data_IF_911981775664
#
_entry.id   IF_911981775664
#
_cell.length_a   1.000
_cell.length_b   1.000
_cell.length_c   1.000
_cell.angle_alpha   90.00
_cell.angle_beta   90.00
_cell.angle_gamma   90.00
#
_symmetry.space_group_name_H-M   'P 1'
#
loop_
_entity.id
_entity.type
_entity.pdbx_description
1 polymer ?
#
# COMPACT_ATOMS: atom_id res chain seq x y z
N UNK A 1 -60.03 -8.11 7.19
CA UNK A 1 -58.24 -7.30 7.68
C UNK A 1 -57.55 -8.13 8.50
N UNK A 2 -56.71 -8.75 7.43
CA UNK A 2 -55.24 -8.98 8.20
C UNK A 2 -53.81 -8.38 6.79
N UNK A 3 -53.80 -7.66 8.25
CA UNK A 3 -52.54 -7.23 7.34
C UNK A 3 -51.48 -7.71 7.66
N UNK A 4 -51.01 -8.28 6.28
CA UNK A 4 -49.24 -9.06 6.49
C UNK A 4 -48.46 -7.98 6.82
N UNK A 5 -47.71 -7.90 7.43
CA UNK A 5 -45.95 -7.36 7.71
C UNK A 5 -45.61 -8.06 7.28
N UNK A 6 -45.20 -7.48 6.15
CA UNK A 6 -43.77 -7.39 5.09
C UNK A 6 -42.60 -6.63 5.98
N UNK A 7 -42.23 -7.65 6.89
CA UNK A 7 -40.77 -7.61 7.53
C UNK A 7 -39.89 -8.11 6.47
N UNK A 8 -39.48 -6.98 5.47
CA UNK A 8 -38.33 -6.46 5.21
C UNK A 8 -36.80 -7.79 5.51
N UNK A 9 -36.96 -8.81 4.87
CA UNK A 9 -36.07 -9.77 5.06
C UNK A 9 -34.61 -9.39 4.65
N UNK A 10 -33.36 -8.65 5.78
CA UNK A 10 -32.24 -8.36 5.41
C UNK A 10 -31.37 -9.35 4.51
N UNK A 11 -30.91 -9.13 3.21
CA UNK A 11 -30.31 -9.61 2.39
C UNK A 11 -29.42 -10.77 3.87
N UNK A 12 -29.30 -11.95 3.26
CA UNK A 12 -28.63 -13.01 3.70
C UNK A 12 -27.32 -12.53 3.91
N UNK A 13 -26.47 -12.54 5.08
CA UNK A 13 -24.74 -12.30 4.81
C UNK A 13 -23.86 -12.81 3.84
N UNK A 14 -24.02 -13.84 3.36
CA UNK A 14 -23.70 -14.35 1.77
C UNK A 14 -23.88 -12.91 0.58
N UNK A 15 -25.34 -12.76 0.36
CA UNK A 15 -25.74 -11.80 -0.31
C UNK A 15 -24.94 -10.14 -0.30
N UNK A 16 -25.16 -9.96 0.84
CA UNK A 16 -24.44 -8.93 1.59
C UNK A 16 -22.59 -8.69 1.34
N UNK A 17 -21.90 -9.99 1.73
CA UNK A 17 -20.84 -9.88 1.12
C UNK A 17 -20.44 -9.99 -0.42
N UNK A 18 -21.56 -10.77 -1.26
CA UNK A 18 -21.36 -10.47 -3.18
C UNK A 18 -21.42 -8.82 -3.24
N UNK A 19 -22.32 -8.33 -3.07
CA UNK A 19 -22.94 -7.01 -2.88
C UNK A 19 -21.94 -6.15 -2.43
N UNK A 20 -20.88 -6.60 -1.19
CA UNK A 20 -19.61 -5.57 -1.17
C UNK A 20 -18.23 -6.13 -2.15
N UNK A 21 -18.34 -7.39 -2.82
CA UNK A 21 -17.26 -7.47 -3.66
C UNK A 21 -17.33 -7.05 -5.19
N UNK A 22 -18.86 -6.71 -5.39
CA UNK A 22 -19.07 -6.44 -6.46
C UNK A 22 -18.89 -4.94 -6.57
N UNK A 23 -19.28 -4.44 -5.40
CA UNK A 23 -18.71 -3.00 -5.23
C UNK A 23 -17.49 -2.44 -5.17
N UNK A 24 -16.89 -3.31 -4.51
CA UNK A 24 -15.12 -3.34 -4.48
C UNK A 24 -14.57 -3.60 -5.73
N UNK A 25 -15.22 -4.17 -6.78
CA UNK A 25 -14.92 -4.55 -8.16
C UNK A 25 -15.09 -3.00 -9.03
N UNK A 26 -16.00 -2.88 -8.65
CA UNK A 26 -16.69 -1.42 -9.64
C UNK A 26 -16.38 -0.28 -8.99
N UNK A 27 -15.63 -0.21 -7.87
CA UNK A 27 -14.90 1.02 -7.11
C UNK A 27 -13.65 1.01 -7.72
N UNK A 28 -13.11 -0.19 -8.01
CA UNK A 28 -11.65 -0.14 -8.35
C UNK A 28 -11.52 0.01 -9.60
N UNK A 29 -12.71 -0.51 -10.42
CA UNK A 29 -12.50 0.23 -12.32
C UNK A 29 -13.09 1.96 -12.43
N UNK A 30 -13.81 2.56 -11.42
CA UNK A 30 -14.35 4.01 -11.01
C UNK A 30 -12.95 4.74 -10.58
N UNK A 31 -11.97 4.03 -9.89
CA UNK A 31 -11.13 4.21 -9.56
C UNK A 31 -9.47 4.34 -10.46
N UNK A 32 -9.86 3.88 -11.56
CA UNK A 32 -9.06 3.08 -12.72
C UNK A 32 -9.28 4.54 -13.73
N UNK A 33 -10.73 4.87 -14.24
CA UNK A 33 -11.35 5.92 -14.88
C UNK A 33 -10.82 7.11 -14.35
N UNK A 34 -10.63 7.61 -12.35
CA UNK A 34 -10.18 8.61 -11.91
C UNK A 34 -8.95 9.27 -12.18
N UNK A 35 -7.95 7.69 -11.79
CA UNK A 35 -6.87 8.16 -13.00
C UNK A 35 -5.95 8.05 -13.77
N UNK A 36 -7.39 7.88 -14.95
CA UNK A 36 -6.83 8.24 -16.08
C UNK A 36 -7.34 10.04 -16.65
N UNK A 37 -8.25 10.46 -15.67
CA UNK A 37 -9.30 11.49 -15.64
C UNK A 37 -7.73 12.37 -15.03
N UNK A 38 -6.90 11.92 -14.34
CA UNK A 38 -5.92 12.83 -13.73
C UNK A 38 -5.19 13.74 -14.61
N UNK A 39 -4.47 14.96 -14.50
CA UNK A 39 -3.94 15.76 -15.71
C UNK A 39 -2.69 15.33 -14.96
N UNK A 40 -1.76 14.23 -16.26
CA UNK A 40 -0.86 14.41 -16.25
C UNK A 40 0.37 15.53 -17.31
N UNK A 41 1.34 15.54 -17.11
CA UNK A 41 2.88 16.67 -17.88
C UNK A 41 2.97 15.95 -19.22
N UNK A 42 3.59 16.63 -19.85
CA UNK A 42 4.41 16.08 -21.21
C UNK A 42 6.07 15.92 -20.35
N UNK A 43 5.83 16.82 -19.54
CA UNK A 43 7.27 16.52 -18.36
C UNK A 43 6.82 15.97 -17.03
N UNK A 44 7.54 15.03 -16.52
CA UNK A 44 7.69 14.09 -15.53
C UNK A 44 9.11 14.17 -14.23
N UNK A 45 9.07 14.35 -13.60
CA UNK A 45 10.24 13.93 -12.87
C UNK A 45 10.25 13.21 -12.00
N UNK A 46 11.44 12.10 -11.63
CA UNK A 46 11.31 10.97 -10.52
C UNK A 46 12.52 11.04 -10.00
N UNK A 47 12.66 10.66 -9.17
CA UNK A 47 13.71 11.32 -7.94
C UNK A 47 14.40 9.65 -8.39
N UNK A 48 15.51 9.50 -8.37
CA UNK A 48 16.46 8.22 -8.21
C UNK A 48 16.11 7.11 -7.25
N UNK A 49 16.12 6.35 -6.98
CA UNK A 49 15.96 5.71 -5.74
C UNK A 49 16.94 5.59 -4.18
N UNK A 50 18.31 6.38 -5.25
CA UNK A 50 19.54 6.60 -4.27
C UNK A 50 19.38 8.10 -4.08
N UNK A 51 18.63 8.73 -4.47
CA UNK A 51 18.15 10.32 -4.16
C UNK A 51 19.62 11.25 -4.75
N UNK A 52 20.24 10.96 -5.56
CA UNK A 52 21.77 11.16 -6.84
C UNK A 52 21.34 11.65 -8.11
N UNK A 53 19.86 11.52 -8.48
CA UNK A 53 19.87 12.37 -9.79
C UNK A 53 18.45 12.01 -9.89
N UNK A 54 17.58 13.24 -10.19
CA UNK A 54 16.39 13.08 -10.84
C UNK A 54 16.20 12.98 -12.67
N UNK A 55 15.62 12.34 -12.83
CA UNK A 55 15.09 11.11 -13.88
C UNK A 55 13.84 12.40 -14.63
N UNK A 56 14.34 12.94 -15.40
CA UNK A 56 12.99 13.75 -16.29
C UNK A 56 13.07 12.70 -17.79
N UNK A 57 11.35 12.24 -17.36
CA UNK A 57 10.66 11.70 -18.75
C UNK A 57 10.23 13.14 -19.83
N UNK A 58 10.70 12.85 -20.50
CA UNK A 58 10.04 13.62 -21.85
C UNK A 58 9.62 12.64 -22.74
N UNK A 59 8.78 13.81 -23.82
CA UNK A 59 8.47 12.60 -25.19
C UNK A 59 9.17 12.33 -26.22
N UNK A 60 10.71 13.32 -25.86
CA UNK A 60 11.97 12.69 -26.59
C UNK A 60 12.89 12.20 -25.98
N UNK A 61 12.88 11.23 -24.83
CA UNK A 61 13.72 10.48 -23.89
C UNK A 61 13.62 11.09 -22.62
N UNK A 62 14.67 10.39 -22.07
CA UNK A 62 14.99 10.51 -20.30
C UNK A 62 16.28 11.06 -20.53
N UNK A 63 16.18 12.25 -19.40
CA UNK A 63 17.42 13.13 -18.88
C UNK A 63 17.45 12.85 -17.87
N UNK A 64 18.61 12.89 -17.51
CA UNK A 64 19.38 12.36 -16.09
C UNK A 64 20.05 14.16 -15.70
N UNK A 65 19.72 14.48 -13.84
CA UNK A 65 19.61 15.75 -14.04
C UNK A 65 20.62 15.37 -12.29
N UNK A 66 21.44 16.22 -12.13
CA UNK A 66 21.84 16.04 -10.48
C UNK A 66 20.60 16.81 -10.09
N UNK A 67 20.14 16.34 -8.65
CA UNK A 67 18.73 17.40 -8.00
C UNK A 67 18.99 18.50 -7.52
N UNK A 68 19.86 19.09 -7.55
CA UNK A 68 20.12 20.70 -7.53
C UNK A 68 20.42 21.38 -8.70
N UNK A 69 20.12 20.83 -10.03
CA UNK A 69 20.62 21.43 -10.95
C UNK A 69 19.12 22.57 -11.29
N UNK A 70 19.31 23.79 -11.22
CA UNK A 70 18.08 24.99 -11.28
C UNK A 70 17.57 24.72 -12.85
N UNK A 71 16.07 24.70 -12.41
CA UNK A 71 14.93 24.59 -13.65
C UNK A 71 14.70 25.53 -13.93
N UNK A 72 15.19 26.78 -14.69
CA UNK A 72 14.08 28.04 -14.99
C UNK A 72 12.71 27.50 -15.79
N UNK A 73 11.35 27.76 -14.76
CA UNK A 73 10.04 27.67 -15.19
C UNK A 73 10.49 29.15 -15.77
N UNK A 74 9.19 29.24 -17.29
CA UNK A 74 8.67 30.51 -17.28
C UNK A 74 7.07 30.10 -18.10
N UNK A 75 6.33 30.92 -16.82
CA UNK A 75 4.70 30.66 -17.55
C UNK A 75 5.05 31.88 -18.87
N UNK A 76 4.92 31.92 -19.88
CA UNK A 76 4.44 32.27 -20.95
C UNK A 76 4.81 33.77 -20.79
N UNK A 77 4.12 34.69 -20.58
CA UNK A 77 4.33 36.39 -20.44
C UNK A 77 5.29 36.87 -18.97
N UNK A 78 5.32 36.10 -17.88
CA UNK A 78 5.01 36.22 -16.70
C UNK A 78 7.14 35.91 -16.37
N UNK A 79 7.13 36.87 -15.00
CA UNK A 79 8.92 36.21 -14.84
C UNK A 79 9.02 34.94 -14.63
N UNK A 80 10.21 34.75 -14.61
CA UNK A 80 10.99 33.47 -14.46
C UNK A 80 10.88 32.91 -13.33
N UNK A 81 10.51 31.56 -12.95
CA UNK A 81 10.67 31.17 -11.25
C UNK A 81 11.72 30.22 -11.48
N UNK A 82 12.92 29.99 -10.40
CA UNK A 82 13.59 28.87 -10.13
C UNK A 82 13.70 27.46 -9.46
N UNK A 83 13.13 26.70 -9.71
CA UNK A 83 13.08 25.39 -8.94
C UNK A 83 14.35 24.39 -9.45
N UNK A 84 15.11 23.66 -7.85
CA UNK A 84 15.60 22.69 -8.06
C UNK A 84 15.46 21.53 -8.60
N UNK A 85 15.66 20.23 -9.55
CA UNK A 85 15.23 19.41 -10.66
C UNK A 85 14.53 18.77 -9.06
N UNK A 86 15.19 18.52 -7.92
CA UNK A 86 14.47 17.79 -6.99
C UNK A 86 13.01 17.80 -6.66
N UNK A 87 12.66 19.52 -6.64
CA UNK A 87 11.56 19.81 -5.90
C UNK A 87 10.29 19.69 -7.49
N UNK A 88 10.96 19.15 -8.42
CA UNK A 88 10.05 19.01 -9.46
C UNK A 88 8.99 17.42 -9.12
N UNK A 89 9.23 16.41 -8.14
CA UNK A 89 9.14 15.20 -7.27
C UNK A 89 8.74 15.01 -6.19
N UNK A 90 9.26 16.28 -5.66
CA UNK A 90 9.17 15.95 -4.25
C UNK A 90 7.75 16.26 -3.47
N UNK A 91 7.35 15.79 -2.80
CA UNK A 91 5.95 16.00 -2.22
C UNK A 91 5.88 17.17 -1.46
N UNK A 92 7.35 17.38 -0.67
CA UNK A 92 6.79 18.77 -0.04
C UNK A 92 6.62 20.04 -0.49
N UNK A 93 7.43 19.86 -1.96
CA UNK A 93 7.47 21.17 -2.75
C UNK A 93 6.07 21.38 -3.62
N UNK A 94 5.14 20.33 -3.47
CA UNK A 94 3.76 20.84 -4.45
C UNK A 94 2.71 20.95 -3.38
N UNK A 95 3.37 21.67 -2.32
CA UNK A 95 2.50 22.90 -1.37
C UNK A 95 2.96 23.79 -2.06
N UNK A 96 3.99 24.01 -2.11
CA UNK A 96 4.80 25.50 -2.31
C UNK A 96 4.02 26.58 -3.58
N UNK A 97 3.76 27.73 -3.08
CA UNK A 97 3.35 28.79 -3.99
C UNK A 97 3.77 28.66 -5.24
N UNK A 98 5.28 28.34 -5.62
CA UNK A 98 4.86 28.41 -7.03
C UNK A 98 4.51 27.13 -7.68
N UNK A 99 4.57 26.27 -6.98
CA UNK A 99 4.25 24.69 -7.24
C UNK A 99 2.66 25.00 -7.98
N UNK A 100 2.14 25.97 -7.05
CA UNK A 100 0.58 26.08 -7.10
C UNK A 100 -0.18 27.08 -8.11
N UNK A 101 0.98 27.71 -8.48
CA UNK A 101 0.61 28.76 -9.72
C UNK A 101 1.07 28.32 -11.02
N UNK A 102 2.07 27.11 -10.98
CA UNK A 102 2.33 26.13 -12.04
C UNK A 102 1.04 25.37 -12.57
N UNK A 103 0.41 24.78 -11.45
CA UNK A 103 -0.53 23.64 -11.68
C UNK A 103 -1.52 24.68 -12.11
N UNK A 104 -1.99 25.82 -11.53
CA UNK A 104 -3.18 26.72 -12.00
C UNK A 104 -2.83 26.91 -13.52
N UNK A 105 -1.69 27.55 -13.80
CA UNK A 105 -1.41 27.94 -15.27
C UNK A 105 -1.52 27.04 -16.25
N UNK A 106 -1.10 25.84 -16.01
CA UNK A 106 -1.35 24.85 -16.87
C UNK A 106 -3.11 23.90 -17.07
N UNK A 107 -3.75 24.54 -16.40
CA UNK A 107 -5.16 24.31 -16.36
C UNK A 107 -5.44 24.85 -18.01
N UNK A 108 -5.07 26.23 -18.37
CA UNK A 108 -5.34 27.07 -19.22
C UNK A 108 -4.37 26.80 -20.52
N UNK A 109 -3.15 26.74 -20.24
CA UNK A 109 -1.92 27.20 -20.84
C UNK A 109 -0.56 26.21 -20.82
N UNK A 110 0.56 26.76 -21.56
CA UNK A 110 1.85 25.91 -21.84
C UNK A 110 3.30 26.79 -20.82
N UNK A 111 3.76 26.00 -19.95
CA UNK A 111 4.67 26.50 -19.56
C UNK A 111 6.32 25.52 -19.75
N UNK A 112 7.05 26.56 -20.08
CA UNK A 112 8.91 26.40 -20.68
C UNK A 112 9.75 25.97 -19.52
N UNK A 113 10.07 25.12 -19.20
CA UNK A 113 11.39 24.51 -18.67
C UNK A 113 12.79 24.63 -18.82
N UNK A 114 13.64 25.48 -19.05
CA UNK A 114 14.80 25.50 -19.26
C UNK A 114 15.94 25.20 -18.28
N UNK A 115 16.73 24.52 -18.85
CA UNK A 115 18.44 24.12 -17.54
C UNK A 115 19.54 23.71 -18.28
N UNK A 116 20.17 23.37 -17.87
CA UNK A 116 21.70 22.99 -17.80
C UNK A 116 21.85 21.76 -17.80
N UNK A 117 22.46 20.80 -18.55
CA UNK A 117 22.69 19.63 -18.27
C UNK A 117 24.47 19.60 -18.09
N UNK A 118 24.44 18.24 -17.22
CA UNK A 118 25.73 18.20 -16.61
C UNK A 118 27.05 18.38 -17.75
N UNK A 119 26.33 18.15 -18.94
CA UNK A 119 27.37 18.28 -20.30
C UNK A 119 27.43 19.48 -20.85
N UNK A 120 27.26 20.73 -20.24
CA UNK A 120 27.09 22.03 -20.69
C UNK A 120 25.94 22.43 -21.11
N UNK A 121 25.02 21.47 -22.07
CA UNK A 121 23.86 21.43 -22.99
C UNK A 121 22.75 22.22 -22.70
N UNK A 122 22.49 23.32 -23.13
CA UNK A 122 21.14 24.10 -22.65
C UNK A 122 20.09 23.22 -23.06
N UNK A 123 18.59 22.82 -22.19
CA UNK A 123 18.01 22.12 -23.01
C UNK A 123 16.58 23.21 -22.84
N UNK A 124 15.83 23.36 -23.13
CA UNK A 124 14.48 23.92 -22.97
C UNK A 124 13.29 22.73 -23.96
N UNK A 125 12.57 22.47 -22.73
CA UNK A 125 11.38 21.27 -22.87
C UNK A 125 9.91 22.53 -22.89
N UNK A 126 8.98 21.74 -23.21
CA UNK A 126 7.57 22.75 -23.23
C UNK A 126 6.82 21.59 -22.27
N UNK A 127 6.46 22.07 -21.20
CA UNK A 127 4.92 21.41 -20.34
C UNK A 127 3.91 22.12 -20.64
N UNK A 128 3.09 20.78 -20.98
CA UNK A 128 1.84 20.74 -21.49
C UNK A 128 0.77 20.17 -20.56
N UNK A 129 -0.26 20.07 -20.48
CA UNK A 129 -1.26 19.03 -20.16
C UNK A 129 -1.32 18.18 -21.14
N UNK A 130 -1.66 16.65 -20.49
CA UNK A 130 -1.63 15.69 -21.70
C UNK A 130 -2.93 14.72 -20.76
N UNK A 131 -3.58 14.01 -21.39
CA UNK A 131 -4.77 13.12 -21.11
C UNK A 131 -3.94 11.82 -20.30
N UNK A 132 -3.71 11.35 -19.17
CA UNK A 132 -3.12 10.57 -18.85
C UNK A 132 -3.52 8.81 -19.30
N UNK A 133 -2.30 8.25 -19.75
CA UNK A 133 -2.96 6.55 -20.90
C UNK A 133 -2.69 5.77 -19.60
N UNK A 134 -3.32 4.22 -19.97
CA UNK A 134 -3.11 3.36 -19.14
C UNK A 134 -1.30 2.84 -19.36
N UNK A 135 -0.78 3.09 -20.59
CA UNK A 135 0.86 2.48 -20.55
C UNK A 135 1.35 3.76 -19.63
N UNK A 136 1.32 4.80 -19.10
CA UNK A 136 1.86 5.69 -18.25
C UNK A 136 1.85 5.66 -16.99
N UNK A 137 1.01 4.87 -16.58
CA UNK A 137 0.69 4.38 -14.92
C UNK A 137 1.76 3.25 -14.72
N UNK A 138 3.09 3.50 -13.61
CA UNK A 138 3.62 2.91 -12.98
C UNK A 138 3.43 1.01 -12.90
N UNK A 139 4.29 0.10 -13.10
CA UNK A 139 4.03 -1.04 -12.62
C UNK A 139 3.68 -1.23 -11.05
N UNK A 140 4.08 -0.46 -9.63
CA UNK A 140 3.79 -0.28 -8.73
C UNK A 140 2.27 0.17 -8.77
N UNK A 141 1.98 0.80 -9.36
CA UNK A 141 0.27 1.19 -9.39
C UNK A 141 -0.99 -0.19 -9.75
N UNK A 142 -0.33 -0.81 -10.73
CA UNK A 142 -0.98 -1.49 -10.72
C UNK A 142 -1.10 -3.58 -9.34
N UNK A 143 0.61 -3.05 -9.02
CA UNK A 143 0.53 -3.83 -8.30
C UNK A 143 -0.36 -3.85 -6.66
N UNK A 144 -0.13 -2.01 -6.46
CA UNK A 144 -0.72 -1.52 -5.30
C UNK A 144 -2.46 -1.92 -5.24
N UNK A 145 -3.03 -1.57 -6.83
CA UNK A 145 -4.63 -1.87 -7.03
C UNK A 145 -4.52 -2.94 -7.08
N UNK A 146 -3.75 -4.23 -7.52
CA UNK A 146 -4.37 -5.32 -7.06
C UNK A 146 -4.19 -6.15 -6.11
N UNK A 147 -3.08 -5.79 -5.69
CA UNK A 147 -2.98 -6.15 -3.40
C UNK A 147 -4.45 -5.69 -3.13
N UNK A 148 -4.87 -4.38 -2.93
CA UNK A 148 -5.72 -4.08 -2.15
C UNK A 148 -6.99 -4.57 -2.47
N UNK A 149 -7.60 -4.76 -3.72
CA UNK A 149 -8.40 -5.68 -4.22
C UNK A 149 -8.50 -6.74 -3.72
N UNK A 150 -7.63 -7.14 -3.61
CA UNK A 150 -7.29 -9.00 -3.12
C UNK A 150 -7.72 -8.82 -1.83
N UNK A 151 -7.07 -8.04 -1.23
CA UNK A 151 -7.24 -7.92 0.17
C UNK A 151 -8.63 -7.84 0.88
N UNK A 152 -9.29 -6.96 0.17
CA UNK A 152 -10.67 -6.81 0.08
C UNK A 152 -11.50 -7.71 -0.11
N UNK A 153 -11.34 -8.77 -1.29
CA UNK A 153 -11.82 -9.50 -1.75
C UNK A 153 -12.02 -10.72 -0.53
N UNK A 154 -10.71 -11.03 0.13
CA UNK A 154 -10.38 -11.76 1.47
C UNK A 154 -10.74 -11.90 2.00
N UNK A 155 -11.16 -10.61 2.62
CA UNK A 155 -11.89 -10.54 3.94
C UNK A 155 -13.26 -10.49 4.14
N UNK A 156 -14.06 -9.90 2.48
CA UNK A 156 -15.33 -10.27 2.26
C UNK A 156 -15.61 -11.97 1.97
N UNK A 157 -14.67 -12.53 1.78
CA UNK A 157 -14.71 -14.24 1.00
C UNK A 157 -14.90 -14.88 3.15
N UNK A 158 -13.80 -14.44 3.65
CA UNK A 158 -13.83 -15.00 5.22
C UNK A 158 -14.84 -14.53 6.24
N UNK A 159 -15.84 -13.32 6.13
CA UNK A 159 -16.86 -13.29 6.63
C UNK A 159 -17.93 -13.78 5.82
N UNK A 160 -18.21 -14.17 4.80
CA UNK A 160 -19.31 -14.79 3.88
C UNK A 160 -19.31 -16.29 4.33
N UNK A 161 -17.92 -16.93 5.07
CA UNK A 161 -17.90 -17.90 5.22
C UNK A 161 -18.28 -18.28 6.71
N UNK A 162 -18.00 -16.88 7.40
CA UNK A 162 -18.42 -16.95 8.96
C UNK A 162 -19.01 -15.79 9.39
N UNK A 163 -20.37 -15.25 8.89
CA UNK A 163 -20.86 -14.22 8.75
C UNK A 163 -21.60 -14.14 10.66
N UNK A 164 -21.11 -14.82 11.27
CA UNK A 164 -21.71 -14.98 12.91
C UNK A 164 -20.29 -14.95 13.66
N UNK A 165 -19.16 -14.96 12.96
CA UNK A 165 -17.93 -14.13 13.86
C UNK A 165 -17.28 -13.05 13.88
N UNK A 166 -17.08 -12.45 14.60
CA UNK A 166 -17.12 -11.13 14.82
C UNK A 166 -15.37 -10.89 14.63
N UNK A 167 -14.88 -11.90 14.58
CA UNK A 167 -12.86 -11.74 14.14
C UNK A 167 -13.22 -11.73 12.37
N UNK A 168 -14.28 -12.75 12.36
CA UNK A 168 -14.66 -12.90 10.78
C UNK A 168 -15.17 -11.26 10.30
N UNK A 169 -15.84 -10.92 10.71
CA UNK A 169 -16.05 -9.66 10.34
C UNK A 169 -15.20 -8.63 10.46
N UNK A 170 -14.42 -8.64 11.80
CA UNK A 170 -13.23 -7.66 11.65
C UNK A 170 -12.28 -7.87 10.94
N UNK A 171 -11.84 -9.28 10.41
CA UNK A 171 -11.24 -9.12 9.22
C UNK A 171 -11.55 -8.95 7.70
N UNK A 172 -12.43 -8.44 7.14
CA UNK A 172 -13.43 -7.91 6.63
C UNK A 172 -13.65 -6.80 6.12
N UNK A 173 -13.42 -6.09 7.81
CA UNK A 173 -13.32 -4.45 7.75
C UNK A 173 -11.79 -3.84 7.70
N UNK A 174 -11.02 -4.26 8.14
CA UNK A 174 -9.42 -4.60 7.64
C UNK A 174 -9.72 -4.60 6.16
N UNK A 175 -9.75 -5.99 5.62
CA UNK A 175 -9.97 -5.37 3.96
C UNK A 175 -10.02 -4.36 3.05
N UNK A 176 -11.55 -3.98 3.93
CA UNK A 176 -12.22 -2.93 3.24
C UNK A 176 -11.15 -1.37 3.27
N UNK A 177 -10.42 -1.19 4.94
CA UNK A 177 -10.09 -0.23 4.83
C UNK A 177 -8.78 0.10 4.46
N UNK A 178 -7.80 -1.43 3.98
CA UNK A 178 -7.12 -1.44 3.43
C UNK A 178 -7.02 -1.10 2.14
N UNK A 179 -8.24 -1.87 1.89
CA UNK A 179 -8.95 -1.18 0.01
C UNK A 179 -9.27 0.31 -0.24
N UNK A 180 -10.23 0.94 0.76
CA UNK A 180 -9.98 2.77 0.73
C UNK A 180 -8.66 3.43 1.26
N UNK A 181 -7.51 2.64 2.22
CA UNK A 181 -6.35 3.63 2.49
C UNK A 181 -5.81 3.91 1.48
N UNK A 182 -5.20 2.44 0.46
CA UNK A 182 -4.36 2.10 -0.84
C UNK A 182 -4.73 2.92 -1.75
N UNK A 183 -6.03 3.23 -1.92
CA UNK A 183 -5.95 4.49 -3.02
C UNK A 183 -5.84 5.48 -2.78
N UNK A 184 -5.98 6.44 -2.00
CA UNK A 184 -5.22 7.25 -1.98
C UNK A 184 -3.95 7.64 -2.30
N UNK A 185 -3.28 6.37 -1.78
CA UNK A 185 -1.52 6.70 -1.76
C UNK A 185 -1.46 6.58 -3.13
N UNK A 186 -1.95 5.43 -3.88
CA UNK A 186 -1.65 5.12 -5.43
C UNK A 186 -2.26 6.58 -6.08
N UNK A 187 -3.14 7.04 -5.54
CA UNK A 187 -3.22 8.10 -6.64
C UNK A 187 -2.10 9.47 -6.20
N UNK A 188 -1.75 9.84 -4.92
CA UNK A 188 -0.71 10.28 -4.48
C UNK A 188 0.34 9.78 -5.27
N UNK A 189 1.14 9.04 -5.51
CA UNK A 189 2.37 8.23 -6.49
C UNK A 189 1.65 9.11 -7.82
N UNK A 190 0.58 9.47 -8.57
CA UNK A 190 0.77 9.81 -9.85
C UNK A 190 0.70 11.34 -10.12
N UNK A 191 0.80 12.14 -8.77
CA UNK A 191 0.41 13.61 -8.82
C UNK A 191 1.67 14.06 -9.17
N UNK A 192 1.73 14.75 -10.46
CA UNK A 192 2.51 15.70 -11.19
C UNK A 192 2.68 17.40 -11.35
N UNK A 193 2.81 17.67 -12.25
CA UNK A 193 3.09 19.39 -12.08
C UNK A 193 2.06 20.00 -12.12
N UNK A 194 0.70 19.28 -13.11
CA UNK A 194 -0.23 19.97 -13.19
C UNK A 194 -1.27 19.23 -12.10
N UNK A 195 -1.43 18.24 -11.03
CA UNK A 195 -1.73 18.15 -10.40
C UNK A 195 -2.23 19.08 -9.03
N UNK A 196 -4.23 19.72 -9.19
CA UNK A 196 -4.50 21.08 -8.46
C UNK A 196 -3.95 20.95 -6.95
N UNK A 197 -3.38 22.02 -6.18
CA UNK A 197 -3.35 22.07 -4.96
C UNK A 197 -4.31 21.37 -3.99
N UNK A 198 -5.80 21.73 -4.22
CA UNK A 198 -6.94 20.83 -3.66
C UNK A 198 -7.05 19.74 -3.42
N UNK A 199 -6.73 19.21 -4.47
CA UNK A 199 -6.57 17.43 -4.75
C UNK A 199 -5.48 17.06 -3.51
N UNK A 200 -4.39 17.26 -3.99
CA UNK A 200 -3.63 17.10 -3.17
C UNK A 200 -3.83 16.74 -1.48
N UNK A 201 -4.51 18.26 -1.02
CA UNK A 201 -4.90 18.39 0.22
C UNK A 201 -6.12 17.21 0.73
N UNK A 202 -7.09 17.18 -0.22
CA UNK A 202 -8.20 15.90 0.03
C UNK A 202 -7.77 14.66 0.22
N UNK A 203 -6.84 14.43 -0.71
CA UNK A 203 -6.14 13.27 -0.85
C UNK A 203 -5.51 13.02 0.24
N UNK A 204 -4.62 13.99 0.81
CA UNK A 204 -3.49 13.57 1.63
C UNK A 204 -4.77 13.42 3.13
N UNK A 205 -5.67 14.68 3.02
CA UNK A 205 -6.66 13.92 4.38
C UNK A 205 -7.30 12.63 4.45
N UNK A 206 -7.84 12.19 3.10
CA UNK A 206 -8.24 11.05 3.23
C UNK A 206 -7.61 9.89 3.25
N UNK A 207 -6.01 10.02 2.78
CA UNK A 207 -5.38 8.81 3.34
C UNK A 207 -4.94 8.88 5.11
N UNK A 208 -4.50 9.97 5.29
CA UNK A 208 -4.58 10.28 6.85
C UNK A 208 -5.39 9.63 7.61
N UNK A 209 -6.96 9.48 7.25
CA UNK A 209 -8.09 8.94 8.26
C UNK A 209 -8.37 7.21 7.73
N UNK A 210 -8.37 7.75 6.84
CA UNK A 210 -8.76 6.08 5.85
C UNK A 210 -7.33 5.28 6.86
N UNK A 211 -5.72 5.17 6.78
CA UNK A 211 -4.95 4.53 7.16
C UNK A 211 -5.20 4.28 8.64
N UNK A 212 -5.60 4.96 9.26
CA UNK A 212 -5.83 5.26 10.84
C UNK A 212 -7.11 4.37 10.83
N UNK A 213 -7.88 3.90 10.67
CA UNK A 213 -9.30 3.08 10.72
C UNK A 213 -8.95 1.78 10.09
N UNK A 214 -7.57 1.93 9.28
CA UNK A 214 -7.17 0.23 9.35
C UNK A 214 -6.35 0.17 10.87
N UNK A 215 -5.80 1.22 10.68
CA UNK A 215 -4.75 0.54 11.98
C UNK A 215 -5.85 0.40 13.31
N UNK A 216 -6.42 0.97 13.76
CA UNK A 216 -7.66 0.77 14.37
C UNK A 216 -8.36 -0.64 14.14
N UNK A 217 -8.80 -0.92 13.06
CA UNK A 217 -9.32 -2.47 12.74
C UNK A 217 -8.67 -3.88 13.08
N UNK A 218 -6.87 -3.29 13.04
CA UNK A 218 -5.68 -4.46 13.62
C UNK A 218 -6.24 -4.46 15.17
N UNK A 219 -5.96 -3.49 15.27
CA UNK A 219 -5.83 -3.05 16.95
C UNK A 219 -7.23 -4.16 17.61
N UNK A 220 -8.10 -3.25 17.11
CA UNK A 220 -9.96 -4.29 17.26
C UNK A 220 -9.94 -6.06 17.21
N UNK A 221 -9.63 -6.44 15.72
CA UNK A 221 -8.98 -7.78 15.59
C UNK A 221 -7.81 -8.19 16.97
N UNK A 222 -7.04 -8.01 17.15
CA UNK A 222 -5.85 -8.81 18.24
C UNK A 222 -6.41 -8.62 19.54
N UNK A 223 -7.19 -7.26 20.00
CA UNK A 223 -8.12 -7.35 21.15
C UNK A 223 -9.00 -8.68 21.25
N UNK A 224 -9.98 -8.65 20.07
CA UNK A 224 -11.00 -10.37 20.12
C UNK A 224 -10.20 -11.09 19.67
N UNK A 225 -9.04 -11.43 19.21
CA UNK A 225 -8.81 -12.49 18.34
C UNK A 225 -7.14 -12.67 18.74
N UNK A 226 -7.09 -14.19 19.34
CA UNK A 226 -7.80 -15.30 19.77
C UNK A 226 -8.78 -15.11 20.26
N UNK A 227 -8.46 -14.90 21.63
CA UNK A 227 -9.32 -14.37 22.70
C UNK A 227 -9.55 -13.47 22.70
N UNK A 228 -10.78 -12.76 23.79
CA UNK A 228 -10.82 -11.49 23.66
C UNK A 228 -10.17 -11.07 24.84
N UNK A 229 -9.38 -10.01 24.77
CA UNK A 229 -8.54 -9.39 25.97
C UNK A 229 -9.31 -8.52 27.14
N UNK A 230 -10.24 -7.99 26.22
CA UNK A 230 -11.28 -6.94 27.43
C UNK A 230 -12.53 -7.34 27.13
N UNK A 231 -13.44 -6.65 27.95
CA UNK A 231 -14.67 -6.77 27.86
C UNK A 231 -15.52 -6.00 26.25
N UNK A 232 -16.16 -5.96 26.37
CA UNK A 232 -17.23 -5.66 24.87
C UNK A 232 -17.42 -3.86 25.42
N UNK A 233 -17.62 -3.74 26.36
CA UNK A 233 -17.73 -2.15 27.18
C UNK A 233 -16.33 -1.36 26.79
N UNK A 234 -15.36 -1.95 27.62
CA UNK A 234 -13.83 -1.65 27.31
C UNK A 234 -13.69 -0.96 26.33
N UNK A 235 -13.54 -2.37 25.75
CA UNK A 235 -12.80 -2.26 24.32
C UNK A 235 -13.77 -1.12 23.15
N UNK A 236 -15.25 -0.76 23.61
CA UNK A 236 -15.87 0.27 22.54
C UNK A 236 -15.63 1.99 23.13
N UNK A 237 -15.24 2.01 24.40
CA UNK A 237 -15.25 2.99 24.98
C UNK A 237 -12.84 3.22 23.63
N UNK A 238 -12.38 2.42 24.23
CA UNK A 238 -10.91 2.45 24.19
C UNK A 238 -10.88 2.95 22.21
N UNK A 239 -11.89 1.78 21.92
CA UNK A 239 -11.76 2.25 20.67
C UNK A 239 -11.84 3.45 19.87
N UNK A 240 -13.17 4.43 20.69
CA UNK A 240 -14.19 5.69 20.84
C UNK A 240 -12.76 6.61 20.84
N UNK A 241 -12.34 6.59 22.33
CA UNK A 241 -10.96 7.38 22.57
C UNK A 241 -10.05 7.51 21.40
N UNK A 242 -9.22 6.21 21.10
CA UNK A 242 -8.35 5.90 19.66
C UNK A 242 -9.02 6.52 18.48
N UNK A 243 -10.24 6.04 18.06
CA UNK A 243 -10.79 6.86 17.04
C UNK A 243 -10.63 8.65 16.95
N UNK A 244 -11.36 8.81 18.21
CA UNK A 244 -11.44 10.45 18.18
C UNK A 244 -9.80 11.12 17.73
N UNK A 245 -8.82 10.18 18.55
CA UNK A 245 -7.38 10.94 18.80
C UNK A 245 -7.14 10.84 17.25
N UNK A 246 -7.27 9.49 16.48
CA UNK A 246 -7.14 9.59 14.96
C UNK A 246 -7.40 10.63 14.53
N UNK A 247 -8.68 10.71 14.34
CA UNK A 247 -9.33 11.92 13.97
C UNK A 247 -8.70 13.24 14.20
N UNK A 248 -8.96 13.25 15.40
CA UNK A 248 -8.15 14.74 15.70
C UNK A 248 -6.43 15.12 14.75
N UNK A 249 -6.08 14.16 14.58
CA UNK A 249 -4.41 13.82 14.22
C UNK A 249 -4.39 14.17 12.98
N UNK A 250 -5.56 13.42 12.34
CA UNK A 250 -5.71 13.82 10.61
C UNK A 250 -6.17 14.60 10.27
N UNK A 251 -7.40 15.27 11.12
CA UNK A 251 -7.50 16.82 10.53
C UNK A 251 -6.46 18.05 10.85
N UNK A 252 -5.44 17.58 11.90
CA UNK A 252 -4.45 18.82 12.33
C UNK A 252 -3.43 18.41 11.03
N UNK A 253 -3.37 17.31 10.35
CA UNK A 253 -2.33 17.26 9.30
C UNK A 253 -2.16 18.82 8.90
N UNK A 254 -2.69 19.16 8.23
CA UNK A 254 -2.45 20.83 7.75
C UNK A 254 -1.51 21.88 8.43
N UNK A 255 -2.20 21.77 9.66
CA UNK A 255 -1.35 22.76 10.61
C UNK A 255 0.21 22.57 11.07
N UNK A 256 -0.03 20.87 11.53
CA UNK A 256 1.50 20.46 12.41
C UNK A 256 2.04 19.63 11.15
N UNK A 257 1.61 19.57 9.90
CA UNK A 257 1.67 18.85 9.21
C UNK A 257 2.34 17.34 9.14
N UNK A 258 3.31 16.42 9.04
CA UNK A 258 3.10 14.97 8.97
C UNK A 258 4.09 14.31 10.35
N UNK A 259 4.72 15.51 11.03
CA UNK A 259 5.00 14.54 12.32
C UNK A 259 4.18 14.20 13.13
N UNK A 260 3.11 14.77 13.39
CA UNK A 260 2.14 14.39 14.61
C UNK A 260 1.65 13.35 14.53
N UNK A 261 0.94 13.16 13.08
CA UNK A 261 0.66 12.01 12.23
C UNK A 261 1.55 10.66 12.17
N UNK A 262 2.85 10.58 12.30
CA UNK A 262 3.86 9.57 12.14
C UNK A 262 3.89 9.56 13.99
N UNK A 263 3.88 10.04 14.71
CA UNK A 263 3.69 10.07 16.30
C UNK A 263 2.78 9.31 16.47
N UNK A 264 1.43 9.82 15.92
CA UNK A 264 0.30 8.57 16.51
C UNK A 264 0.62 7.19 15.87
N UNK A 265 1.03 7.14 14.70
CA UNK A 265 1.22 5.82 13.86
C UNK A 265 1.86 4.62 14.16
N UNK A 266 3.38 5.56 15.54
CA UNK A 266 4.50 5.00 15.52
C UNK A 266 3.28 4.24 17.17
N UNK A 267 2.89 5.41 17.70
CA UNK A 267 1.73 4.93 19.10
C UNK A 267 1.08 3.48 18.42
N UNK A 268 0.10 3.91 17.81
CA UNK A 268 -0.55 2.56 17.13
C UNK A 268 0.52 1.30 16.77
N UNK A 269 1.09 1.24 16.51
CA UNK A 269 2.17 0.11 16.11
C UNK A 269 2.33 -0.63 17.37
N UNK A 270 3.38 0.46 18.54
CA UNK A 270 3.55 -0.12 19.80
C UNK A 270 1.99 -1.18 20.49
N UNK A 271 1.48 -0.19 20.55
CA UNK A 271 -0.08 -1.02 20.78
C UNK A 271 -0.30 -2.30 20.41
N UNK A 272 -0.50 -2.24 18.90
CA UNK A 272 -0.57 -3.50 18.18
C UNK A 272 0.50 -4.48 18.67
N UNK A 273 1.71 -3.97 18.75
CA UNK A 273 2.74 -5.19 19.14
C UNK A 273 2.62 -5.62 20.53
N UNK A 274 1.87 -4.37 21.26
CA UNK A 274 1.68 -4.56 22.96
C UNK A 274 0.15 -5.86 23.06
N UNK A 275 -0.94 -5.62 22.23
CA UNK A 275 -1.75 -6.80 21.87
C UNK A 275 -1.22 -8.12 21.48
N UNK A 276 -0.03 -8.13 20.70
CA UNK A 276 0.19 -9.22 20.09
C UNK A 276 0.60 -10.28 21.26
N UNK A 277 1.76 -9.31 21.99
CA UNK A 277 2.57 -9.67 23.00
C UNK A 277 1.44 -10.57 24.51
N UNK A 278 0.29 -9.69 24.24
CA UNK A 278 -0.73 -9.97 25.49
C UNK A 278 -1.36 -11.19 25.14
N UNK A 279 -1.97 -11.31 23.80
CA UNK A 279 -2.41 -12.35 23.21
C UNK A 279 -1.45 -13.49 23.13
N UNK A 280 -0.04 -13.66 22.93
CA UNK A 280 0.61 -14.70 23.41
C UNK A 280 0.63 -14.94 25.09
N UNK A 281 0.97 -14.23 26.13
CA UNK A 281 1.05 -14.23 27.41
C UNK A 281 -0.13 -14.87 27.83
N UNK A 282 -1.65 -14.42 27.49
CA UNK A 282 -2.78 -15.18 27.76
C UNK A 282 -3.05 -16.56 27.40
N UNK A 283 -2.77 -16.89 25.54
CA UNK A 283 -3.06 -18.17 24.96
C UNK A 283 -2.19 -19.29 25.17
N UNK A 284 -1.18 -19.03 25.45
CA UNK A 284 0.60 -19.66 25.94
C UNK A 284 -0.03 -20.86 26.58
N UNK A 285 -1.12 -20.90 27.60
CA UNK A 285 -1.25 -22.24 28.20
C UNK A 285 -2.55 -22.80 27.74
N UNK A 286 -3.21 -22.68 26.47
CA UNK A 286 -4.38 -22.64 26.57
C UNK A 286 -4.80 -23.77 25.19
N UNK A 287 -4.23 -25.09 25.14
CA UNK A 287 -4.68 -26.10 23.85
C UNK A 287 -5.83 -25.51 22.65
N UNK A 288 -6.90 -24.94 23.33
CA UNK A 288 -8.09 -24.76 22.39
C UNK A 288 -7.30 -23.23 21.20
N UNK A 289 -6.61 -22.23 21.65
CA UNK A 289 -6.17 -21.39 21.13
C UNK A 289 -5.14 -21.73 20.57
N UNK A 290 -3.59 -22.61 20.77
CA UNK A 290 -2.37 -22.59 20.77
C UNK A 290 -2.13 -22.39 18.98
N UNK A 291 -3.30 -23.09 18.13
CA UNK A 291 -2.69 -23.50 17.24
C UNK A 291 -3.08 -21.92 16.38
N UNK A 292 -4.20 -21.37 16.50
CA UNK A 292 -4.52 -20.04 15.85
C UNK A 292 -3.50 -18.71 16.39
N UNK A 293 -3.25 -19.26 17.67
CA UNK A 293 -2.47 -17.70 18.28
C UNK A 293 -0.78 -18.26 17.52
N UNK A 294 -0.52 -19.38 17.21
CA UNK A 294 0.67 -19.84 16.28
C UNK A 294 0.62 -18.95 15.15
N UNK A 295 0.00 -19.76 14.34
CA UNK A 295 -0.37 -19.20 12.95
C UNK A 295 -0.08 -17.46 12.90
N UNK A 296 -1.10 -17.05 13.90
CA UNK A 296 -1.30 -15.24 14.05
C UNK A 296 0.34 -14.74 14.13
N UNK A 297 0.66 -15.57 15.24
CA UNK A 297 2.11 -14.69 15.80
C UNK A 297 3.30 -15.02 14.82
N UNK A 298 3.38 -16.22 14.22
CA UNK A 298 4.49 -16.92 13.19
C UNK A 298 4.30 -15.45 12.04
N UNK A 299 3.25 -15.71 11.34
CA UNK A 299 2.70 -14.79 10.29
C UNK A 299 3.10 -13.41 10.60
N UNK A 300 2.59 -13.36 11.67
CA UNK A 300 3.42 -11.75 12.23
C UNK A 300 4.57 -11.36 11.86
N UNK A 301 5.33 -12.09 12.78
CA UNK A 301 6.58 -12.35 13.43
C UNK A 301 7.72 -12.16 12.09
N UNK A 302 7.28 -12.90 10.99
CA UNK A 302 7.88 -13.74 9.55
C UNK A 302 7.31 -12.56 8.69
N UNK A 303 6.49 -11.69 8.93
CA UNK A 303 6.16 -10.42 7.78
C UNK A 303 7.12 -9.18 8.53
N UNK A 304 7.09 -9.14 9.81
CA UNK A 304 7.43 -7.65 10.17
C UNK A 304 9.05 -8.16 10.50
N UNK A 305 9.55 -8.80 10.17
CA UNK A 305 10.97 -9.26 10.00
C UNK A 305 11.44 -9.19 8.69
N UNK A 306 10.73 -9.80 7.71
CA UNK A 306 10.86 -9.77 6.13
C UNK A 306 10.94 -7.89 5.55
N UNK A 307 9.76 -7.49 6.37
CA UNK A 307 9.46 -6.11 5.94
C UNK A 307 10.78 -4.90 6.66
N UNK A 308 11.55 -5.50 7.22
CA UNK A 308 12.26 -4.83 8.48
C UNK A 308 13.29 -5.08 7.49
N UNK A 309 13.65 -6.44 7.00
CA UNK A 309 15.03 -6.62 5.86
C UNK A 309 14.69 -6.28 4.77
N UNK A 310 14.15 -6.29 4.17
CA UNK A 310 13.52 -5.46 2.62
C UNK A 310 13.44 -3.86 2.80
N UNK A 311 12.97 -3.38 3.66
CA UNK A 311 12.60 -2.21 3.46
C UNK A 311 13.06 -0.84 4.91
N UNK A 312 12.89 -1.50 6.14
CA UNK A 312 13.65 -0.57 7.16
C UNK A 312 15.02 -0.42 7.28
N UNK A 313 15.81 -1.91 7.05
CA UNK A 313 16.72 -1.81 7.07
C UNK A 313 17.71 -1.10 5.84
N UNK A 314 17.65 -0.86 4.45
CA UNK A 314 17.43 -0.40 3.59
C UNK A 314 17.52 1.17 3.78
N UNK A 315 16.31 1.55 4.29
CA UNK A 315 16.23 3.11 4.43
C UNK A 315 16.50 3.46 5.79
N UNK A 316 16.88 2.70 7.11
CA UNK A 316 18.07 3.19 7.87
C UNK A 316 19.61 3.18 7.10
N UNK A 317 19.93 3.16 5.57
CA UNK A 317 21.41 3.01 5.56
C UNK A 317 21.75 1.80 6.14
N UNK A 318 21.46 1.08 6.61
CA UNK A 318 22.14 -0.41 7.09
C UNK A 318 22.58 -1.36 5.98
N UNK A 319 21.62 -1.22 4.69
CA UNK A 319 21.88 -2.73 3.49
C UNK A 319 22.17 -1.62 2.47
N UNK A 320 22.48 -1.75 1.39
CA UNK A 320 23.09 -1.12 0.55
C UNK A 320 21.96 -0.99 -0.85
N UNK A 321 20.99 -1.63 -0.45
CA UNK A 321 19.90 -1.61 -1.32
C UNK A 321 18.67 -0.53 -1.34
N UNK A 322 18.29 0.62 -1.94
CA UNK A 322 17.33 1.02 -1.63
C UNK A 322 15.87 0.41 -2.18
N UNK A 323 14.96 -0.27 -1.44
CA UNK A 323 13.58 -0.77 -2.08
C UNK A 323 12.65 -0.32 -2.36
N UNK A 324 11.98 0.45 -3.44
CA UNK A 324 10.55 1.11 -3.53
C UNK A 324 9.57 0.37 -2.49
N UNK A 325 8.72 1.07 -1.90
CA UNK A 325 7.63 0.93 -1.31
C UNK A 325 6.85 -0.50 -1.39
N UNK A 326 6.69 -0.60 -2.42
CA UNK A 326 5.57 -1.06 -3.56
C UNK A 326 6.15 -2.43 -3.61
N UNK A 327 7.67 -3.06 -3.07
CA UNK A 327 8.04 -3.86 -3.71
C UNK A 327 7.59 -4.90 -2.50
N UNK A 328 7.29 -4.12 -1.10
CA UNK A 328 6.76 -4.84 -0.04
C UNK A 328 5.47 -5.11 0.04
N UNK A 329 4.43 -5.18 -1.01
CA UNK A 329 3.15 -5.33 -0.30
C UNK A 329 3.02 -7.05 -1.03
N UNK A 330 3.65 -7.68 -1.57
CA UNK A 330 3.61 -9.19 -1.22
C UNK A 330 4.15 -9.87 -0.01
N UNK A 331 4.90 -9.33 0.96
CA UNK A 331 5.07 -9.47 2.39
C UNK A 331 3.49 -8.77 3.12
N UNK A 332 3.00 -7.80 2.85
CA UNK A 332 1.95 -7.58 3.33
C UNK A 332 0.42 -8.68 3.39
N UNK A 333 0.92 -8.80 1.93
CA UNK A 333 -0.24 -10.39 1.53
C UNK A 333 0.07 -11.26 2.27
N UNK A 334 1.09 -11.98 2.57
CA UNK A 334 1.57 -12.82 3.32
C UNK A 334 0.86 -12.75 4.93
N UNK A 335 1.31 -11.12 5.44
CA UNK A 335 0.84 -11.22 6.43
C UNK A 335 -1.15 -11.15 6.68
N UNK A 336 -1.34 -10.62 5.61
CA UNK A 336 -2.74 -10.32 5.77
C UNK A 336 -3.49 -11.95 5.65
N UNK A 337 -2.77 -12.43 4.55
CA UNK A 337 -3.35 -13.92 4.29
C UNK A 337 -3.03 -15.28 5.20
N UNK A 338 -1.95 -14.90 5.93
CA UNK A 338 -2.12 -15.63 7.18
C UNK A 338 -2.75 -15.48 8.58
N UNK A 339 -3.02 -14.14 8.87
CA UNK A 339 -4.24 -13.49 9.58
C UNK A 339 -5.89 -14.24 9.77
N UNK A 340 -6.08 -14.37 7.84
CA UNK A 340 -7.08 -14.70 7.54
C UNK A 340 -7.25 -16.12 7.85
N UNK A 341 -6.15 -16.68 7.50
CA UNK A 341 -6.02 -18.51 7.77
C UNK A 341 -6.36 -18.54 9.01
N UNK A 342 -5.72 -17.93 10.34
CA UNK A 342 -5.83 -18.11 11.59
C UNK A 342 -7.54 -17.95 12.09
N UNK A 343 -8.34 -16.98 11.05
CA UNK A 343 -9.13 -16.66 11.42
C UNK A 343 -10.15 -17.41 10.93
N UNK A 344 -10.49 -17.92 9.93
CA UNK A 344 -11.10 -18.94 9.30
C UNK A 344 -10.91 -20.09 9.40
N UNK A 345 -9.70 -20.53 10.54
CA UNK A 345 -9.78 -21.73 10.93
C UNK A 345 -10.78 -22.92 11.74
N UNK A 346 -11.12 -23.58 11.57
CA UNK A 346 -11.96 -24.16 12.60
C UNK A 346 -11.69 -25.66 13.59
N UNK A 347 -12.57 -25.70 14.35
CA UNK A 347 -11.53 -27.34 15.11
C UNK A 347 -11.52 -28.58 14.03
N UNK A 348 -12.05 -28.46 12.75
CA UNK A 348 -12.39 -29.55 11.55
C UNK A 348 -11.78 -29.00 10.49
N UNK A 349 -11.52 -28.05 10.38
CA UNK A 349 -10.81 -28.03 8.91
C UNK A 349 -9.58 -28.74 8.89
N UNK A 350 -9.20 -30.11 8.61
CA UNK A 350 -8.21 -30.59 7.60
C UNK A 350 -8.38 -29.34 6.92
N UNK A 351 -7.57 -28.46 6.27
CA UNK A 351 -7.43 -27.94 5.39
C UNK A 351 -7.50 -28.42 3.94
N UNK A 352 -8.59 -28.11 3.22
CA UNK A 352 -8.88 -29.21 2.58
C UNK A 352 -7.60 -28.26 1.20
N UNK A 353 -7.14 -29.52 0.24
CA UNK A 353 -5.80 -28.61 -0.16
C UNK A 353 -5.38 -27.58 -0.47
N UNK A 354 -6.40 -26.89 -1.25
CA UNK A 354 -6.49 -25.74 -1.84
C UNK A 354 -5.63 -24.11 -1.18
N UNK A 355 -6.31 -24.14 0.02
CA UNK A 355 -5.65 -23.11 0.77
C UNK A 355 -4.78 -23.12 1.69
N UNK A 356 -4.05 -24.38 2.06
CA UNK A 356 -2.89 -24.54 2.28
C UNK A 356 -1.83 -24.70 1.64
N UNK A 357 -2.45 -25.26 -0.01
CA UNK A 357 -1.26 -25.10 -1.24
C UNK A 357 -1.05 -23.69 -1.51
N UNK A 358 -2.25 -22.94 -1.65
CA UNK A 358 -2.09 -21.03 -1.57
C UNK A 358 -1.10 -20.86 -0.70
N UNK A 359 -1.39 -21.05 0.16
CA UNK A 359 -0.54 -20.35 1.58
C UNK A 359 1.15 -21.01 1.44
N UNK A 360 0.63 -21.82 1.30
CA UNK A 360 2.73 -22.85 1.09
C UNK A 360 3.43 -22.38 0.04
N UNK A 361 2.38 -22.06 -1.41
CA UNK A 361 2.48 -21.44 -2.37
C UNK A 361 3.25 -19.78 -2.19
N UNK A 362 2.47 -19.13 -2.03
CA UNK A 362 3.00 -18.00 -1.21
C UNK A 362 4.06 -17.72 0.29
N UNK A 363 4.02 -18.33 1.00
CA UNK A 363 5.41 -18.68 1.70
C UNK A 363 6.53 -19.17 1.40
N UNK A 364 6.45 -20.45 0.13
CA UNK A 364 7.41 -20.22 -0.50
C UNK A 364 7.94 -19.37 -1.31
N UNK A 365 6.90 -19.05 -2.42
CA UNK A 365 7.37 -17.68 -3.12
C UNK A 365 8.19 -16.39 -2.24
N UNK A 366 7.58 -16.34 -0.75
CA UNK A 366 8.11 -15.14 -0.05
C UNK A 366 9.64 -15.84 0.25
N UNK A 367 9.78 -17.45 0.94
CA UNK A 367 10.88 -17.49 1.26
C UNK A 367 12.14 -17.74 0.19
N UNK A 368 11.42 -17.99 -1.29
CA UNK A 368 12.44 -18.05 -2.37
C UNK A 368 12.88 -16.79 -2.66
N UNK A 369 11.91 -15.07 -2.50
CA UNK A 369 12.30 -13.98 -2.63
C UNK A 369 13.16 -13.49 -2.04
N UNK A 370 13.00 -13.81 -0.19
CA UNK A 370 14.04 -13.21 0.72
C UNK A 370 15.50 -14.08 0.40
N UNK A 371 15.64 -15.46 0.06
CA UNK A 371 17.01 -15.86 -0.08
C UNK A 371 17.74 -15.51 -1.42
N UNK A 372 16.49 -15.28 -2.18
CA UNK A 372 16.99 -14.45 -3.17
C UNK A 372 17.48 -12.43 -2.81
N UNK A 373 16.96 -12.32 -2.12
CA UNK A 373 17.49 -10.61 -1.51
C UNK A 373 19.18 -11.19 -0.81
N UNK A 374 18.52 -11.89 -0.24
CA UNK A 374 20.27 -12.34 0.37
C UNK A 374 20.97 -12.77 -0.35
N UNK A 375 21.04 -13.61 -1.12
CA UNK A 375 22.08 -13.98 -2.12
C UNK A 375 22.60 -12.87 -2.64
N UNK A 376 21.14 -11.84 -3.89
CA UNK A 376 21.97 -10.53 -4.23
C UNK A 376 22.87 -9.55 -3.21
N UNK A 377 22.10 -9.56 -1.77
CA UNK A 377 23.19 -9.15 -1.00
C UNK A 377 24.57 -9.61 -0.33
N UNK A 378 24.53 -11.09 -0.68
CA UNK A 378 25.89 -11.78 -0.67
C UNK A 378 26.80 -11.37 -1.87
N UNK A 379 26.08 -11.20 -2.70
CA UNK A 379 27.26 -11.66 -4.62
C UNK A 379 27.29 -10.47 -5.50
N UNK A 380 26.27 -9.15 -4.58
CA UNK A 380 26.41 -7.61 -5.58
C UNK A 380 28.18 -7.16 -5.43
N UNK A 381 29.13 -8.25 -4.96
CA UNK A 381 30.65 -7.57 -5.23
C UNK A 381 30.41 -7.93 -7.08
N UNK A 382 30.37 -9.02 -7.84
CA UNK A 382 29.94 -9.19 -9.29
C UNK A 382 28.67 -8.99 -9.99
N UNK A 383 29.14 -8.81 -11.07
CA UNK A 383 27.64 -8.23 -11.99
C UNK A 383 26.72 -9.44 -12.38
N UNK A 384 25.66 -8.88 -12.61
CA UNK A 384 24.81 -9.64 -13.91
C UNK A 384 23.85 -10.51 -13.78
N UNK A 385 22.76 -10.47 -13.62
CA UNK A 385 21.73 -11.09 -14.68
C UNK A 385 21.15 -12.08 -15.12
N UNK A 386 22.24 -12.89 -14.73
CA UNK A 386 22.28 -14.36 -15.17
C UNK A 386 21.05 -15.47 -14.68
N UNK A 387 21.11 -15.29 -13.07
CA UNK A 387 20.44 -16.13 -12.16
C UNK A 387 19.07 -16.37 -11.97
N UNK A 388 18.14 -15.12 -12.32
CA UNK A 388 17.09 -15.06 -12.11
C UNK A 388 16.08 -16.00 -13.82
N UNK A 389 16.78 -16.05 -15.08
CA UNK A 389 16.29 -16.82 -15.31
C UNK A 389 16.45 -18.20 -15.47
N UNK A 390 18.34 -18.66 -15.40
CA UNK A 390 18.08 -19.73 -14.24
C UNK A 390 17.62 -21.06 -13.21
N UNK A 391 16.59 -19.90 -12.49
CA UNK A 391 15.69 -19.93 -11.49
C UNK A 391 14.13 -20.21 -11.88
N UNK A 392 13.80 -19.58 -12.92
CA UNK A 392 12.61 -19.32 -13.65
C UNK A 392 12.64 -20.43 -14.71
N UNK A 393 13.51 -21.21 -15.25
CA UNK A 393 13.73 -21.91 -15.75
C UNK A 393 13.64 -23.75 -14.87
N UNK A 394 14.98 -23.39 -13.75
CA UNK A 394 14.43 -24.50 -12.80
C UNK A 394 13.01 -25.13 -12.20
N UNK A 395 12.31 -23.69 -12.10
CA UNK A 395 10.57 -23.62 -11.28
C UNK A 395 10.11 -24.32 -12.47
N UNK A 396 10.10 -24.03 -13.73
CA UNK A 396 9.31 -24.56 -14.91
C UNK A 396 9.32 -25.87 -15.16
N UNK A 397 10.65 -26.69 -14.80
CA UNK A 397 11.07 -27.61 -15.32
C UNK A 397 10.46 -28.30 -13.69
N UNK A 398 10.78 -28.39 -12.29
CA UNK A 398 10.75 -28.71 -11.42
C UNK A 398 9.30 -29.07 -11.08
N UNK A 399 8.13 -28.03 -11.27
CA UNK A 399 6.99 -28.28 -11.00
C UNK A 399 6.41 -29.67 -11.97
N UNK A 400 6.08 -29.91 -13.74
CA UNK A 400 6.42 -30.80 -14.27
C UNK A 400 6.89 -32.20 -13.40
N UNK A 401 7.81 -31.97 -13.61
CA UNK A 401 8.99 -33.21 -12.65
C UNK A 401 8.26 -33.83 -11.25
N UNK A 402 7.98 -32.70 -10.56
CA UNK A 402 7.39 -33.01 -9.67
C UNK A 402 6.27 -34.16 -9.25
N UNK A 403 4.96 -33.14 -10.23
CA UNK A 403 3.85 -33.89 -10.86
C UNK A 403 4.01 -35.68 -11.72
N UNK A 404 5.37 -35.80 -11.86
CA UNK A 404 5.14 -36.77 -12.86
C UNK A 404 5.74 -37.79 -11.68
N UNK A 405 6.84 -37.47 -10.86
CA UNK A 405 7.55 -38.43 -9.69
C UNK A 405 6.40 -38.98 -8.13
N UNK A 406 5.24 -38.37 -8.54
CA UNK A 406 4.05 -38.16 -7.49
C UNK A 406 3.07 -38.88 -7.64
N UNK A 407 3.15 -39.53 -9.29
CA UNK A 407 2.05 -40.34 -9.93
C UNK A 407 3.14 -41.78 -9.48
#
# INVERSE_FOLDING_TARGET
>A
MSGSEHRLRLPGSYHLARLAAVTVILAALGFIALSLAMPSTTLRAEMSADHRSVVLHTPQGTLELSPDTPVEIRLDDEQPFTLPAAQLDLPAARSAPDRIALARHLEDGTATARFTAADGTAHTLNIARQPTRLSDLPPGYWIGLGFTVLGALFGLTAWSLRPSEAAAACYAVIGLFLFTSELPFILFMLFGLATPAWVNVVNTLASAILLQGFALSFATLFAIFPRPIFKPAHLRIGLGIAGLIALVTALSYPLHGGQTHFTVLMLEYLALFGFLLWQFWIGRKQALYRRSLMILLVTVLVGIALYALATLLPMMGLLPVSVQQEVSFPIFVLIYGGIGLAVIRTRHLALDGWMRDIMLSVGFLTAVLLLDVLVLALVTQQQGAALGLSFTAAALVYFPLREWLAR
#
